data_IF_379867106551
#
_entry.id   IF_379867106551
#
_cell.length_a   1.000
_cell.length_b   1.000
_cell.length_c   1.000
_cell.angle_alpha   90.00
_cell.angle_beta   90.00
_cell.angle_gamma   90.00
#
_symmetry.space_group_name_H-M   'P 1'
#
loop_
_entity.id
_entity.type
_entity.pdbx_description
1 polymer ?
#
# COMPACT_ATOMS: atom_id res chain seq x y z
N UNK A 1 -80.62 23.97 -3.81
CA UNK A 1 -80.76 23.56 -2.55
C UNK A 1 -80.32 24.17 -1.45
N UNK A 2 -81.02 24.96 -0.65
CA UNK A 2 -80.20 25.87 0.80
C UNK A 2 -79.59 25.35 1.25
N UNK A 3 -78.63 25.41 2.43
CA UNK A 3 -78.02 25.10 3.27
C UNK A 3 -76.76 25.54 4.01
N UNK A 4 -77.34 26.41 5.19
CA UNK A 4 -76.44 26.93 6.30
C UNK A 4 -75.38 26.89 6.31
N UNK A 5 -74.65 27.74 7.10
CA UNK A 5 -74.73 28.60 8.55
C UNK A 5 -73.70 29.50 8.97
N UNK A 6 -73.78 30.49 10.04
CA UNK A 6 -72.82 30.99 10.38
C UNK A 6 -71.87 29.93 11.25
N UNK A 7 -70.67 30.47 11.77
CA UNK A 7 -70.63 31.54 12.92
C UNK A 7 -69.28 32.30 12.88
N UNK A 8 -69.19 33.00 13.46
CA UNK A 8 -68.06 34.18 14.03
C UNK A 8 -66.81 33.77 15.07
N UNK A 9 -65.57 34.06 14.92
CA UNK A 9 -64.57 34.43 15.80
C UNK A 9 -64.24 33.61 16.93
N UNK A 10 -63.27 32.91 17.61
CA UNK A 10 -61.95 34.27 17.41
C UNK A 10 -60.71 33.61 17.55
N UNK A 11 -59.77 34.69 17.96
CA UNK A 11 -58.17 34.97 17.41
C UNK A 11 -57.00 34.07 18.60
N UNK A 12 -56.50 33.61 18.54
CA UNK A 12 -54.96 33.47 19.22
C UNK A 12 -54.70 32.05 19.63
N UNK A 13 -53.45 31.49 19.44
CA UNK A 13 -52.98 30.27 19.80
C UNK A 13 -51.56 30.47 19.14
N UNK A 14 -50.09 30.81 20.07
CA UNK A 14 -49.26 30.56 19.48
C UNK A 14 -48.76 29.38 19.79
N UNK A 15 -48.16 28.69 18.66
CA UNK A 15 -47.11 27.85 18.35
C UNK A 15 -45.85 27.86 17.75
N UNK A 16 -44.99 28.17 18.64
CA UNK A 16 -43.77 28.19 17.97
C UNK A 16 -42.97 26.97 17.59
N UNK A 17 -42.00 26.95 17.03
CA UNK A 17 -41.29 26.07 16.74
C UNK A 17 -41.28 25.51 14.76
N UNK A 18 -39.76 25.65 14.08
CA UNK A 18 -38.72 25.83 14.32
C UNK A 18 -38.18 25.45 12.36
N UNK A 19 -37.51 26.96 12.40
CA UNK A 19 -36.47 26.88 11.08
C UNK A 19 -36.49 25.77 10.21
N UNK A 20 -36.61 25.56 9.36
CA UNK A 20 -36.40 24.63 7.89
C UNK A 20 -34.34 24.10 8.12
N UNK A 21 -34.41 23.41 8.46
CA UNK A 21 -33.35 22.38 8.13
C UNK A 21 -33.08 21.83 6.69
N UNK A 22 -32.47 23.08 6.16
CA UNK A 22 -32.15 22.50 4.51
C UNK A 22 -31.61 20.89 4.68
N UNK A 23 -31.97 20.28 4.22
CA UNK A 23 -32.12 18.84 3.00
C UNK A 23 -30.41 19.04 2.58
N UNK A 24 -30.00 17.89 3.40
CA UNK A 24 -28.58 17.38 2.87
C UNK A 24 -28.83 16.52 1.98
N UNK A 25 -29.15 16.12 0.98
CA UNK A 25 -28.91 14.68 0.23
C UNK A 25 -27.99 15.00 -0.38
N UNK A 26 -27.16 13.52 -0.32
CA UNK A 26 -26.00 13.13 -0.66
C UNK A 26 -24.51 13.55 -0.02
N UNK A 27 -24.19 12.99 0.89
CA UNK A 27 -23.23 12.58 1.09
C UNK A 27 -22.79 11.19 1.63
N UNK A 28 -23.26 10.24 0.60
CA UNK A 28 -22.90 8.55 1.04
C UNK A 28 -21.69 8.60 1.48
N UNK A 29 -20.95 8.88 2.04
CA UNK A 29 -19.62 8.32 2.86
C UNK A 29 -19.39 6.80 3.19
N UNK A 30 -18.76 6.70 1.24
CA UNK A 30 -18.23 5.46 1.38
C UNK A 30 -17.04 5.16 2.34
N UNK A 31 -17.34 4.32 3.56
CA UNK A 31 -16.77 3.87 4.45
C UNK A 31 -15.79 3.00 4.06
N UNK A 32 -13.99 3.91 3.41
CA UNK A 32 -13.24 2.43 3.24
C UNK A 32 -12.66 1.43 4.00
N UNK A 33 -12.97 0.18 3.65
CA UNK A 33 -12.94 -0.87 4.61
C UNK A 33 -11.62 -0.64 3.70
N UNK A 34 -10.42 -0.60 5.20
CA UNK A 34 -9.22 -0.91 4.81
C UNK A 34 -9.40 -2.67 4.79
N UNK A 35 -8.85 -2.83 3.77
CA UNK A 35 -8.78 -4.76 3.46
C UNK A 35 -7.47 -4.46 4.23
N UNK A 36 -6.85 -4.51 5.35
CA UNK A 36 -5.59 -5.14 5.81
C UNK A 36 -5.32 -6.48 4.88
N UNK A 37 -4.79 -6.08 3.69
CA UNK A 37 -3.59 -7.89 3.02
C UNK A 37 -2.77 -8.21 4.07
N UNK A 38 -3.38 -9.87 4.33
CA UNK A 38 -2.73 -10.38 5.36
C UNK A 38 -0.96 -10.22 4.85
N UNK A 39 -0.10 -9.90 5.85
CA UNK A 39 1.26 -9.81 4.78
C UNK A 39 1.69 -11.63 4.37
N UNK A 40 2.13 -11.82 3.16
CA UNK A 40 2.61 -12.92 2.69
C UNK A 40 3.43 -14.06 3.52
N UNK A 41 3.04 -14.45 4.32
CA UNK A 41 3.48 -15.37 5.31
C UNK A 41 4.91 -16.82 4.04
N UNK A 42 5.78 -16.42 3.94
CA UNK A 42 6.49 -16.86 3.14
C UNK A 42 6.87 -18.56 3.94
N UNK A 43 6.79 -19.70 3.18
CA UNK A 43 7.02 -20.87 4.19
C UNK A 43 8.80 -21.12 3.60
N UNK A 44 9.70 -21.62 4.73
CA UNK A 44 10.67 -22.41 4.29
C UNK A 44 11.41 -22.87 2.67
N UNK A 45 10.96 -23.63 2.60
CA UNK A 45 10.92 -23.95 1.09
C UNK A 45 10.62 -22.97 0.14
N UNK A 46 9.61 -21.32 0.26
CA UNK A 46 9.54 -20.56 -0.88
C UNK A 46 10.69 -19.40 -0.51
N UNK A 47 11.17 -19.32 0.67
CA UNK A 47 11.97 -18.33 0.56
C UNK A 47 13.29 -18.83 0.44
N UNK A 48 13.92 -20.43 0.20
CA UNK A 48 15.29 -20.39 -0.43
C UNK A 48 15.00 -20.47 -1.63
N UNK A 49 13.62 -20.69 -2.47
CA UNK A 49 13.66 -20.25 -3.68
C UNK A 49 13.60 -19.18 -4.23
N UNK A 50 12.99 -18.28 -3.50
CA UNK A 50 12.86 -16.66 -3.57
C UNK A 50 14.76 -16.03 -3.33
N UNK A 51 15.64 -16.99 -2.78
CA UNK A 51 16.58 -16.15 -2.72
C UNK A 51 17.42 -17.02 -4.22
N UNK A 52 16.73 -18.13 -4.24
CA UNK A 52 17.46 -18.54 -5.31
C UNK A 52 17.67 -17.77 -6.59
N UNK A 53 16.05 -17.23 -6.72
CA UNK A 53 16.17 -16.29 -7.88
C UNK A 53 16.68 -15.24 -7.80
N UNK A 54 16.34 -14.61 -7.02
CA UNK A 54 17.25 -13.29 -6.61
C UNK A 54 18.63 -12.94 -6.84
N UNK A 55 19.41 -14.81 -6.49
CA UNK A 55 20.99 -14.91 -6.95
C UNK A 55 20.85 -15.11 -8.09
N UNK A 56 20.46 -15.62 -8.46
CA UNK A 56 20.12 -15.73 -10.02
C UNK A 56 20.05 -13.97 -10.95
N UNK A 57 19.34 -13.69 -10.53
CA UNK A 57 18.97 -12.37 -11.09
C UNK A 57 20.21 -10.94 -10.68
N UNK A 58 21.01 -11.30 -10.09
CA UNK A 58 22.30 -10.88 -9.44
C UNK A 58 23.25 -11.32 -9.99
N UNK A 59 23.47 -12.69 -10.15
CA UNK A 59 24.50 -13.33 -11.10
C UNK A 59 24.72 -13.28 -12.24
N UNK A 60 23.25 -12.46 -12.71
CA UNK A 60 22.83 -12.53 -14.80
C UNK A 60 24.14 -11.39 -14.72
N UNK A 61 24.60 -11.94 -16.22
CA UNK A 61 25.85 -10.91 -16.86
C UNK A 61 25.36 -9.64 -17.22
N UNK A 62 23.91 -9.19 -17.22
CA UNK A 62 23.19 -7.70 -17.71
C UNK A 62 23.14 -7.09 -16.13
N UNK A 63 22.96 -7.83 -15.33
CA UNK A 63 23.28 -7.29 -13.52
C UNK A 63 24.50 -6.72 -13.35
N UNK A 64 25.28 -7.61 -13.88
CA UNK A 64 27.00 -7.70 -13.17
C UNK A 64 27.53 -6.66 -14.13
N UNK A 65 27.06 -6.29 -14.89
CA UNK A 65 27.45 -5.18 -16.35
C UNK A 65 26.60 -3.66 -15.47
N UNK A 66 26.29 -3.49 -15.39
CA UNK A 66 25.73 -2.18 -14.74
C UNK A 66 26.13 -1.70 -12.87
N UNK A 67 26.22 -3.11 -12.13
CA UNK A 67 26.64 -2.96 -11.18
C UNK A 67 28.64 -2.73 -11.25
N UNK A 68 29.33 -2.81 -11.72
CA UNK A 68 30.53 -2.62 -12.34
C UNK A 68 30.34 -1.26 -12.73
N UNK A 69 29.67 -1.05 -13.89
CA UNK A 69 29.64 0.57 -14.49
C UNK A 69 29.15 1.31 -13.51
N UNK A 70 28.51 1.11 -12.33
CA UNK A 70 27.77 1.78 -11.08
C UNK A 70 29.32 1.83 -10.43
N UNK A 71 30.11 1.24 -9.98
CA UNK A 71 31.35 1.05 -9.25
C UNK A 71 32.52 1.60 -9.61
N UNK A 72 32.60 2.06 -11.19
CA UNK A 72 33.71 2.44 -11.61
C UNK A 72 33.17 4.04 -11.90
N UNK A 73 32.31 4.67 -11.77
CA UNK A 73 31.60 5.70 -12.17
C UNK A 73 31.48 6.56 -11.20
N UNK A 74 31.69 5.66 -9.41
CA UNK A 74 31.46 6.29 -8.45
C UNK A 74 32.70 6.44 -7.53
N UNK A 75 33.15 7.25 -6.19
CA UNK A 75 34.29 7.12 -5.37
C UNK A 75 34.15 5.85 -4.30
N UNK A 76 32.97 4.75 -4.55
CA UNK A 76 32.98 3.98 -4.14
C UNK A 76 31.92 4.13 -2.71
N UNK A 77 31.47 3.21 -2.19
CA UNK A 77 30.16 2.99 -1.27
C UNK A 77 30.12 4.36 -0.59
N UNK A 78 31.17 5.06 -0.47
CA UNK A 78 31.35 6.48 0.66
C UNK A 78 30.53 7.47 -0.01
N UNK A 79 30.13 7.50 -1.52
CA UNK A 79 29.25 8.35 -2.35
C UNK A 79 27.99 7.71 -2.34
N UNK A 80 27.03 8.95 -1.66
CA UNK A 80 25.64 8.80 -1.57
C UNK A 80 25.41 8.70 -3.15
N UNK A 81 25.69 9.27 -4.43
CA UNK A 81 25.20 8.54 -5.32
C UNK A 81 25.21 7.50 -5.82
N UNK A 82 26.06 6.80 -5.26
CA UNK A 82 26.33 5.27 -5.69
C UNK A 82 25.55 4.69 -4.58
N UNK A 83 25.54 4.95 -3.10
CA UNK A 83 24.51 3.96 -2.61
C UNK A 83 23.12 4.36 -3.04
N UNK A 84 22.48 5.32 -3.71
CA UNK A 84 21.13 5.53 -4.32
C UNK A 84 20.93 4.40 -5.69
N UNK A 85 22.09 5.06 -6.81
CA UNK A 85 21.63 4.21 -7.77
C UNK A 85 22.10 2.55 -7.56
N UNK A 86 23.21 2.02 -6.93
CA UNK A 86 22.99 0.91 -6.22
C UNK A 86 21.53 0.39 -5.63
N UNK A 87 21.18 1.51 -5.03
CA UNK A 87 19.93 0.79 -4.16
C UNK A 87 18.75 0.60 -5.52
N UNK A 88 18.72 1.44 -6.36
CA UNK A 88 17.56 1.55 -7.13
C UNK A 88 17.87 0.48 -8.17
N UNK A 89 19.43 -0.55 -8.45
CA UNK A 89 19.19 -1.37 -9.31
C UNK A 89 18.92 -2.21 -9.02
N UNK A 90 19.25 -2.84 -7.24
CA UNK A 90 18.94 -3.95 -6.46
C UNK A 90 17.69 -4.16 -6.43
N UNK A 91 16.84 -2.81 -6.08
CA UNK A 91 14.89 -2.64 -6.17
C UNK A 91 14.48 -3.10 -7.47
N UNK A 92 15.11 -2.83 -8.53
CA UNK A 92 14.36 -3.20 -9.97
C UNK A 92 14.41 -4.47 -10.01
N UNK A 93 15.59 -5.17 -9.49
CA UNK A 93 15.59 -6.94 -9.71
C UNK A 93 14.77 -7.77 -8.69
N UNK A 94 14.55 -7.11 -7.86
CA UNK A 94 14.03 -7.38 -6.68
C UNK A 94 12.55 -7.33 -7.08
N UNK A 95 11.82 -6.42 -7.46
CA UNK A 95 10.18 -5.94 -8.02
C UNK A 95 10.06 -6.82 -9.39
N UNK A 96 11.00 -7.40 -9.72
CA UNK A 96 10.24 -8.18 -10.69
C UNK A 96 10.19 -9.55 -10.53
N UNK A 97 11.01 -10.21 -9.34
CA UNK A 97 10.67 -11.44 -8.84
C UNK A 97 10.13 -11.83 -7.86
N UNK A 98 9.82 -10.90 -6.55
CA UNK A 98 9.01 -11.10 -5.23
C UNK A 98 7.25 -10.89 -5.59
N UNK A 99 6.41 -10.55 -7.23
CA UNK A 99 5.25 -10.79 -7.29
C UNK A 99 4.73 -12.09 -7.07
N UNK A 100 5.89 -13.32 -7.79
CA UNK A 100 5.54 -14.48 -7.84
C UNK A 100 5.78 -15.24 -6.01
N UNK A 101 5.97 -14.35 -5.42
CA UNK A 101 5.71 -14.42 -4.13
C UNK A 101 4.61 -14.19 -3.06
N UNK A 102 3.48 -13.87 -3.93
CA UNK A 102 2.82 -12.88 -3.23
C UNK A 102 3.29 -11.38 -2.51
N UNK A 103 4.27 -11.18 -3.06
CA UNK A 103 4.97 -9.43 -2.63
C UNK A 103 4.47 -8.66 -3.59
N UNK A 104 4.01 -7.49 -3.40
CA UNK A 104 3.40 -6.01 -4.16
C UNK A 104 4.95 -6.11 -5.21
N UNK A 105 5.05 -5.12 -6.45
CA UNK A 105 6.16 -5.23 -7.13
C UNK A 105 6.62 -3.74 -6.67
N UNK A 106 6.23 -2.33 -5.32
CA UNK A 106 6.37 -1.82 -5.04
C UNK A 106 7.87 -1.99 -4.13
N UNK A 107 8.44 -0.44 -3.17
CA UNK A 107 9.42 -0.78 -2.50
C UNK A 107 8.73 -0.96 -1.03
N UNK A 108 7.31 -0.91 -0.69
CA UNK A 108 6.47 -1.90 0.14
C UNK A 108 6.88 -3.36 -0.03
N UNK A 109 6.31 -3.51 -1.01
CA UNK A 109 6.43 -5.18 -1.80
C UNK A 109 8.32 -5.58 -0.87
N UNK A 110 8.90 -5.02 -1.28
CA UNK A 110 10.49 -5.14 -1.24
C UNK A 110 10.88 -5.09 0.55
N UNK A 111 10.47 -4.30 1.15
CA UNK A 111 10.37 -4.42 2.36
C UNK A 111 9.48 -5.37 3.57
N UNK A 112 8.24 -5.74 2.86
CA UNK A 112 7.46 -6.83 3.38
C UNK A 112 8.57 -7.88 3.25
N UNK A 113 8.96 -8.47 2.01
CA UNK A 113 10.09 -9.27 1.76
C UNK A 113 11.44 -9.63 2.53
N UNK A 114 11.51 -8.43 2.76
CA UNK A 114 13.42 -8.74 3.99
C UNK A 114 12.39 -8.81 4.75
N UNK A 115 11.69 -8.18 6.03
CA UNK A 115 10.70 -8.89 6.47
C UNK A 115 10.37 -10.01 6.52
N UNK A 116 9.02 -10.69 5.61
CA UNK A 116 9.32 -11.91 5.95
C UNK A 116 11.06 -13.22 6.17
N UNK A 117 12.00 -12.69 5.25
CA UNK A 117 13.17 -13.27 5.80
C UNK A 117 13.70 -13.14 7.32
N UNK A 118 13.35 -12.06 7.80
CA UNK A 118 13.86 -12.03 9.50
C UNK A 118 13.39 -13.39 10.39
N UNK A 119 11.90 -14.04 10.07
CA UNK A 119 11.49 -14.97 10.49
C UNK A 119 12.74 -16.38 10.21
N UNK A 120 13.38 -16.26 9.56
CA UNK A 120 14.18 -17.32 9.07
C UNK A 120 16.01 -16.91 9.70
N UNK A 121 15.76 -16.00 10.20
CA UNK A 121 17.59 -15.72 11.01
C UNK A 121 17.86 -16.54 11.78
N UNK A 122 17.19 -17.54 12.82
CA UNK A 122 17.53 -18.37 13.85
C UNK A 122 17.73 -19.80 13.10
N UNK A 123 17.20 -20.36 11.80
CA UNK A 123 17.22 -20.73 11.77
C UNK A 123 18.72 -21.43 10.20
N UNK A 124 19.51 -20.13 10.62
CA UNK A 124 21.08 -20.24 9.99
C UNK A 124 20.74 -19.59 8.12
N UNK A 125 19.53 -19.05 8.24
CA UNK A 125 19.05 -18.31 6.79
C UNK A 125 19.29 -17.16 6.59
N UNK A 126 20.21 -16.25 6.75
CA UNK A 126 20.47 -15.08 7.15
C UNK A 126 22.47 -14.79 6.76
N UNK A 127 22.13 -13.64 5.51
CA UNK A 127 23.37 -12.94 5.60
C UNK A 127 24.68 -13.47 4.85
#
# INVERSE_FOLDING_TARGET
MRGRGGIALPPKGVEQSKPAVVSQDTLRVFEVQLVTVPTPSLTKARALALQSELLAAFTAARFQKKFHELERESSGDKDPSYRAAFRKLVRKEQSQVIPRYGFDASESGVEQMLAAFEEFKEDGIAG
#
